data_IF_189816923705
#
_entry.id   IF_189816923705
#
_cell.length_a   1.000
_cell.length_b   1.000
_cell.length_c   1.000
_cell.angle_alpha   90.00
_cell.angle_beta   90.00
_cell.angle_gamma   90.00
#
_symmetry.space_group_name_H-M   'P 1'
#
loop_
_entity.id
_entity.type
_entity.pdbx_description
1 polymer ?
#
# COMPACT_ATOMS: atom_id res chain seq x y z
N UNK A 1 -67.25 11.98 104.72
CA UNK A 1 -65.82 11.41 104.40
C UNK A 1 -65.36 10.90 103.41
N UNK A 2 -66.64 9.50 103.07
CA UNK A 2 -65.91 9.08 101.66
C UNK A 2 -66.09 10.02 100.32
N UNK A 3 -66.97 11.07 100.04
CA UNK A 3 -67.21 11.44 98.71
C UNK A 3 -65.78 12.31 98.83
N UNK A 4 -65.31 12.96 99.35
CA UNK A 4 -64.24 13.59 99.33
C UNK A 4 -63.09 13.04 99.44
N UNK A 5 -62.49 11.83 99.50
CA UNK A 5 -61.74 10.71 99.24
C UNK A 5 -61.88 10.40 97.75
N UNK A 6 -62.73 9.95 97.60
CA UNK A 6 -63.05 9.74 96.19
C UNK A 6 -62.55 10.73 94.93
N UNK A 7 -63.03 12.02 95.69
CA UNK A 7 -63.09 12.88 94.56
C UNK A 7 -61.46 13.15 94.70
N UNK A 8 -60.76 12.90 95.84
CA UNK A 8 -59.15 13.38 95.38
C UNK A 8 -58.00 11.94 94.87
N UNK A 9 -58.91 10.90 94.44
CA UNK A 9 -58.38 9.73 93.98
C UNK A 9 -58.86 10.06 92.70
N UNK A 10 -59.92 10.18 91.97
CA UNK A 10 -59.57 9.96 90.29
C UNK A 10 -59.17 11.88 89.91
N UNK A 11 -58.91 12.81 91.02
CA UNK A 11 -58.20 13.62 90.39
C UNK A 11 -56.75 13.64 90.03
N UNK A 12 -56.05 12.50 91.46
CA UNK A 12 -54.82 12.07 91.61
C UNK A 12 -54.72 10.48 90.07
N UNK A 13 -55.65 9.76 89.86
CA UNK A 13 -55.37 9.05 88.54
C UNK A 13 -55.47 10.33 87.27
N UNK A 14 -56.23 11.29 87.37
CA UNK A 14 -56.27 12.09 86.25
C UNK A 14 -55.03 12.37 85.39
N UNK A 15 -54.34 13.43 86.94
CA UNK A 15 -52.81 13.97 87.01
C UNK A 15 -52.30 12.75 86.52
N UNK A 16 -52.18 11.75 87.09
CA UNK A 16 -51.23 10.38 86.73
C UNK A 16 -51.10 9.93 85.05
N UNK A 17 -52.47 9.73 84.41
CA UNK A 17 -52.73 9.82 83.44
C UNK A 17 -52.60 11.02 82.18
N UNK A 18 -52.42 12.17 82.61
CA UNK A 18 -51.75 13.18 82.04
C UNK A 18 -50.22 13.21 82.34
N UNK A 19 -49.49 12.89 83.13
CA UNK A 19 -47.75 12.68 83.41
C UNK A 19 -47.50 11.19 82.77
N UNK A 20 -48.35 10.73 82.36
CA UNK A 20 -48.19 9.09 81.69
C UNK A 20 -48.22 9.68 80.26
N UNK A 21 -48.69 11.11 79.95
CA UNK A 21 -48.93 11.10 78.68
C UNK A 21 -48.51 12.12 77.98
N UNK A 22 -47.48 12.95 79.16
CA UNK A 22 -47.03 14.04 78.62
C UNK A 22 -45.13 12.78 78.58
N UNK A 23 -44.85 12.38 79.21
CA UNK A 23 -43.50 11.10 79.32
C UNK A 23 -43.45 10.16 78.49
N UNK A 24 -44.76 9.80 78.04
CA UNK A 24 -44.91 9.15 76.36
C UNK A 24 -44.56 10.65 75.60
N UNK A 25 -44.88 11.35 75.37
CA UNK A 25 -44.76 11.88 73.82
C UNK A 25 -43.63 12.92 74.01
N UNK A 26 -42.62 13.25 75.61
CA UNK A 26 -41.42 13.42 75.32
C UNK A 26 -40.47 12.65 75.36
N UNK A 27 -40.78 10.57 75.22
CA UNK A 27 -40.08 9.69 74.95
C UNK A 27 -40.16 9.63 73.44
N UNK A 28 -40.95 9.74 72.97
CA UNK A 28 -41.77 9.74 71.27
C UNK A 28 -40.77 11.43 70.32
N UNK A 29 -40.64 11.75 71.09
CA UNK A 29 -39.90 13.61 70.93
C UNK A 29 -38.65 12.93 70.65
N UNK A 30 -37.85 12.58 71.80
CA UNK A 30 -36.64 11.86 72.01
C UNK A 30 -36.28 10.64 71.14
N UNK A 31 -37.17 9.82 70.76
CA UNK A 31 -37.21 8.91 69.51
C UNK A 31 -36.72 9.38 68.41
N UNK A 32 -37.52 10.36 68.11
CA UNK A 32 -37.50 10.44 66.24
C UNK A 32 -36.73 11.69 66.33
N UNK A 33 -36.04 12.49 67.22
CA UNK A 33 -34.81 13.34 67.13
C UNK A 33 -33.55 12.43 67.09
N UNK A 34 -33.31 11.78 67.82
CA UNK A 34 -32.17 10.31 68.14
C UNK A 34 -32.62 9.55 66.37
N UNK A 35 -33.72 9.19 65.82
CA UNK A 35 -34.29 8.39 64.59
C UNK A 35 -33.23 9.51 63.29
N UNK A 36 -33.44 11.03 63.22
CA UNK A 36 -33.46 11.80 62.49
C UNK A 36 -31.93 11.95 62.80
N UNK A 37 -31.12 11.86 63.72
CA UNK A 37 -29.43 12.12 63.78
C UNK A 37 -29.16 10.96 63.28
N UNK A 38 -29.56 9.77 63.24
CA UNK A 38 -28.73 8.55 62.92
C UNK A 38 -28.83 8.36 61.54
N UNK A 39 -30.68 9.02 60.60
CA UNK A 39 -30.29 9.10 59.49
C UNK A 39 -29.29 10.04 58.97
N UNK A 40 -29.90 11.20 59.09
CA UNK A 40 -28.35 12.39 59.10
C UNK A 40 -27.20 11.55 58.64
N UNK A 41 -26.50 11.12 59.77
CA UNK A 41 -25.13 9.97 60.08
C UNK A 41 -25.27 9.50 58.77
N UNK A 42 -26.06 8.25 58.76
CA UNK A 42 -25.91 7.50 57.32
C UNK A 42 -26.00 7.62 56.18
N UNK A 43 -27.03 8.60 55.82
CA UNK A 43 -26.63 9.63 54.88
C UNK A 43 -25.11 10.10 54.35
N UNK A 44 -24.48 10.86 55.19
CA UNK A 44 -23.09 11.67 55.28
C UNK A 44 -22.39 10.06 55.20
N UNK A 45 -22.74 9.19 55.70
CA UNK A 45 -21.57 7.72 55.51
C UNK A 45 -21.47 7.45 53.88
N UNK A 46 -23.07 7.13 53.69
CA UNK A 46 -23.29 6.95 52.53
C UNK A 46 -22.26 7.53 51.22
N UNK A 47 -22.84 8.86 51.71
CA UNK A 47 -22.37 10.10 50.49
C UNK A 47 -20.88 10.09 50.37
N UNK A 48 -20.29 10.12 51.85
CA UNK A 48 -18.42 9.62 51.98
C UNK A 48 -17.93 8.53 50.79
N UNK A 49 -18.46 7.48 51.26
CA UNK A 49 -18.26 5.94 51.07
C UNK A 49 -18.16 6.29 49.52
N UNK A 50 -19.73 6.48 48.95
CA UNK A 50 -20.15 6.71 47.68
C UNK A 50 -19.02 7.26 47.03
N UNK A 51 -17.91 8.77 47.29
CA UNK A 51 -17.62 9.61 46.88
C UNK A 51 -16.05 8.73 46.85
N UNK A 52 -15.52 7.76 47.67
CA UNK A 52 -14.39 6.99 47.74
C UNK A 52 -14.31 6.60 46.37
N UNK A 53 -15.09 5.45 46.80
CA UNK A 53 -15.83 3.99 45.80
C UNK A 53 -15.86 5.14 44.53
N UNK A 54 -16.51 5.89 44.09
CA UNK A 54 -16.26 6.67 42.88
C UNK A 54 -15.10 7.02 42.73
N UNK A 55 -13.95 7.91 42.90
CA UNK A 55 -12.58 8.48 43.16
C UNK A 55 -11.73 6.82 42.87
N UNK A 56 -11.78 5.70 43.55
CA UNK A 56 -10.81 4.35 43.21
C UNK A 56 -11.86 4.03 41.83
N UNK A 57 -12.65 4.15 41.01
CA UNK A 57 -13.24 3.63 40.05
C UNK A 57 -13.05 4.80 38.97
N UNK A 58 -12.78 6.11 39.05
CA UNK A 58 -12.14 6.39 38.40
C UNK A 58 -10.59 6.84 38.08
N UNK A 59 -9.57 6.32 39.37
CA UNK A 59 -8.14 6.29 39.17
C UNK A 59 -7.94 4.44 38.61
N UNK A 60 -8.82 3.68 38.36
CA UNK A 60 -9.02 2.38 37.92
C UNK A 60 -9.04 2.70 36.21
N UNK A 61 -10.13 3.18 36.13
CA UNK A 61 -10.69 3.45 34.87
C UNK A 61 -10.10 4.43 34.06
N UNK A 62 -8.91 5.46 34.38
CA UNK A 62 -7.49 6.15 33.94
C UNK A 62 -6.64 5.70 33.27
N UNK A 63 -6.27 4.29 34.62
CA UNK A 63 -4.99 3.70 34.51
C UNK A 63 -5.19 2.67 33.28
N UNK A 64 -6.40 1.84 33.42
CA UNK A 64 -6.87 0.96 32.41
C UNK A 64 -7.00 1.32 31.03
N UNK A 65 -7.28 3.09 30.58
CA UNK A 65 -7.35 3.56 29.77
C UNK A 65 -5.74 3.97 29.00
N UNK A 66 -4.82 4.05 30.22
CA UNK A 66 -3.46 4.47 29.31
C UNK A 66 -2.76 2.70 29.07
N UNK A 67 -2.69 1.72 30.15
CA UNK A 67 -2.68 0.60 29.65
C UNK A 67 -2.83 -0.01 28.54
N UNK A 68 -4.50 0.46 28.16
CA UNK A 68 -4.91 0.16 26.85
C UNK A 68 -4.40 1.30 25.51
N UNK A 69 -4.18 2.27 25.63
CA UNK A 69 -3.77 2.76 24.53
C UNK A 69 -2.16 2.81 24.57
N UNK A 70 -1.23 2.45 25.43
CA UNK A 70 -0.11 1.52 25.42
C UNK A 70 0.10 0.22 24.30
N UNK A 71 -0.73 -0.57 24.98
CA UNK A 71 -0.94 -1.97 24.64
C UNK A 71 -1.10 -1.71 22.72
N UNK A 72 -2.28 -0.68 22.40
CA UNK A 72 -2.58 -0.34 20.99
C UNK A 72 -1.38 0.15 20.56
N UNK A 73 -0.92 0.82 20.88
CA UNK A 73 -0.05 1.86 19.97
C UNK A 73 1.67 0.70 20.15
N UNK A 74 2.02 -0.37 20.82
CA UNK A 74 2.93 -1.78 20.79
C UNK A 74 2.51 -2.15 19.63
N UNK A 75 0.99 -2.35 19.41
CA UNK A 75 0.64 -3.02 18.76
C UNK A 75 0.92 -2.71 16.99
N UNK A 76 0.28 -1.46 17.39
CA UNK A 76 0.46 -0.26 15.80
C UNK A 76 1.67 -0.61 15.42
N UNK A 77 2.93 -0.37 15.89
CA UNK A 77 3.65 -0.04 15.86
C UNK A 77 4.67 -1.32 15.16
N UNK A 78 3.89 -2.87 15.79
CA UNK A 78 4.50 -3.86 15.75
C UNK A 78 4.62 -4.36 13.84
N UNK A 79 2.95 -3.99 13.76
CA UNK A 79 1.94 -4.26 12.75
C UNK A 79 2.91 -3.18 11.31
N UNK A 80 3.03 -2.21 12.10
CA UNK A 80 3.60 -1.06 10.72
C UNK A 80 4.90 -1.73 10.73
N UNK A 81 5.98 -1.96 11.61
CA UNK A 81 7.28 -2.65 11.20
C UNK A 81 6.87 -3.94 10.09
N UNK A 82 6.66 -4.64 10.34
CA UNK A 82 6.34 -5.90 9.73
C UNK A 82 5.32 -5.94 8.23
N UNK A 83 4.57 -4.43 7.63
CA UNK A 83 4.21 -4.14 6.91
C UNK A 83 5.44 -3.46 5.91
N UNK A 84 6.11 -2.39 6.73
CA UNK A 84 7.13 -2.10 6.16
C UNK A 84 8.41 -2.52 5.56
N UNK A 85 8.41 -4.03 6.64
CA UNK A 85 9.43 -5.32 5.95
C UNK A 85 8.98 -6.13 5.20
N UNK A 86 7.85 -6.40 5.05
CA UNK A 86 6.91 -7.59 3.79
C UNK A 86 7.56 -6.28 2.47
N UNK A 87 6.85 -5.33 2.32
CA UNK A 87 6.94 -4.38 1.03
C UNK A 87 8.33 -4.37 0.73
N UNK A 88 9.06 -3.82 1.48
CA UNK A 88 10.36 -3.94 1.18
C UNK A 88 11.06 -5.23 0.27
N UNK A 89 10.43 -6.47 1.39
CA UNK A 89 11.24 -7.75 0.30
C UNK A 89 10.68 -8.03 -0.49
N UNK A 90 9.05 -7.47 -0.74
CA UNK A 90 8.36 -7.65 -2.18
C UNK A 90 8.94 -6.95 -3.44
N UNK A 91 9.62 -5.60 -2.91
CA UNK A 91 10.31 -4.74 -3.82
C UNK A 91 11.66 -5.43 -3.98
N UNK A 92 12.37 -5.98 -2.99
CA UNK A 92 13.91 -6.48 -3.75
C UNK A 92 13.57 -7.53 -4.20
N UNK A 93 12.68 -8.43 -4.15
CA UNK A 93 12.10 -9.91 -4.55
C UNK A 93 11.81 -8.92 -6.69
N UNK A 94 10.91 -7.72 -6.58
CA UNK A 94 10.52 -7.42 -7.79
C UNK A 94 11.83 -7.05 -8.42
N UNK A 95 12.54 -6.03 -7.78
CA UNK A 95 14.23 -5.66 -8.49
C UNK A 95 14.78 -6.83 -8.81
N UNK A 96 14.72 -7.97 -8.42
CA UNK A 96 15.89 -8.94 -9.11
C UNK A 96 15.37 -9.59 -10.01
N UNK A 97 13.73 -9.99 -10.26
CA UNK A 97 13.04 -10.69 -11.21
C UNK A 97 13.25 -9.42 -12.53
N UNK A 98 13.40 -8.34 -12.02
CA UNK A 98 13.25 -7.03 -13.45
C UNK A 98 14.61 -7.13 -13.67
N UNK A 99 15.69 -7.31 -12.81
CA UNK A 99 16.98 -7.27 -13.39
C UNK A 99 17.35 -8.40 -14.06
N UNK A 100 16.82 -9.91 -13.64
CA UNK A 100 17.03 -11.10 -14.61
C UNK A 100 16.79 -10.61 -15.85
N UNK A 101 15.46 -10.28 -15.78
CA UNK A 101 14.62 -9.99 -17.18
C UNK A 101 15.26 -8.91 -18.14
N UNK A 102 16.05 -8.09 -17.67
CA UNK A 102 17.04 -7.44 -18.36
C UNK A 102 18.41 -7.57 -18.54
N UNK A 103 18.84 -9.01 -18.04
CA UNK A 103 19.74 -9.39 -18.50
C UNK A 103 19.44 -10.39 -19.46
N UNK A 104 18.73 -11.09 -19.40
CA UNK A 104 17.85 -11.79 -20.45
C UNK A 104 17.94 -11.42 -22.04
N UNK A 105 16.99 -9.83 -21.85
CA UNK A 105 16.89 -9.26 -22.68
C UNK A 105 18.34 -8.67 -23.60
N UNK A 106 18.73 -8.23 -22.51
CA UNK A 106 20.11 -7.72 -23.16
C UNK A 106 21.39 -8.79 -23.91
N UNK A 107 21.18 -9.81 -23.51
CA UNK A 107 21.88 -11.06 -24.25
C UNK A 107 21.35 -10.84 -25.44
N UNK A 108 19.93 -11.65 -25.47
CA UNK A 108 19.24 -11.72 -27.05
C UNK A 108 19.80 -10.58 -27.99
N UNK A 109 19.47 -9.54 -27.11
CA UNK A 109 19.97 -8.14 -28.25
C UNK A 109 21.38 -8.20 -28.45
N UNK A 110 22.35 -8.24 -27.84
CA UNK A 110 23.81 -9.02 -28.46
C UNK A 110 24.34 -10.14 -29.17
N UNK A 111 23.11 -11.10 -28.75
CA UNK A 111 23.30 -12.20 -30.20
C UNK A 111 22.40 -11.65 -31.43
N UNK A 112 21.53 -10.67 -31.19
CA UNK A 112 21.07 -10.51 -32.69
C UNK A 112 21.44 -9.53 -33.36
N UNK A 113 22.91 -8.56 -32.52
CA UNK A 113 23.11 -7.52 -33.03
C UNK A 113 24.51 -8.76 -33.61
N UNK A 114 25.20 -9.42 -33.12
CA UNK A 114 26.10 -10.33 -33.62
C UNK A 114 25.71 -11.00 -35.22
N UNK A 115 24.76 -11.39 -34.73
CA UNK A 115 24.14 -11.84 -36.13
C UNK A 115 24.11 -11.01 -37.57
N UNK A 116 23.26 -9.83 -36.93
CA UNK A 116 23.03 -8.86 -37.91
C UNK A 116 24.46 -8.57 -38.68
N UNK A 117 25.83 -8.04 -37.38
CA UNK A 117 26.99 -7.87 -38.19
C UNK A 117 27.67 -8.84 -39.14
N UNK A 118 27.30 -10.36 -38.65
CA UNK A 118 27.89 -11.51 -39.33
C UNK A 118 27.09 -11.21 -40.92
N UNK A 119 26.05 -10.91 -40.64
CA UNK A 119 25.06 -11.28 -42.08
C UNK A 119 25.29 -9.85 -42.95
N UNK A 120 25.91 -8.38 -42.68
CA UNK A 120 25.98 -7.65 -43.14
C UNK A 120 27.60 -7.91 -44.02
N UNK A 121 28.37 -8.10 -42.75
CA UNK A 121 29.25 -8.75 -43.53
C UNK A 121 29.73 -9.93 -45.06
N UNK A 122 28.65 -10.96 -44.54
CA UNK A 122 28.40 -11.72 -46.00
C UNK A 122 27.55 -10.72 -46.72
N UNK A 123 27.03 -10.06 -46.52
CA UNK A 123 26.48 -9.53 -47.91
C UNK A 123 26.96 -8.41 -48.53
N UNK A 124 28.53 -8.00 -47.77
CA UNK A 124 29.32 -7.29 -48.19
C UNK A 124 30.05 -7.88 -49.11
N UNK A 125 30.62 -9.10 -48.52
CA UNK A 125 31.07 -9.77 -49.78
C UNK A 125 30.48 -9.95 -50.60
N UNK A 126 29.75 -10.70 -50.98
CA UNK A 126 28.23 -11.11 -51.79
C UNK A 126 28.23 -9.71 -52.80
N UNK A 127 28.38 -8.92 -52.73
CA UNK A 127 27.64 -7.46 -53.32
C UNK A 127 29.36 -7.31 -54.12
N UNK A 128 30.50 -7.19 -53.39
CA UNK A 128 31.88 -7.57 -54.18
C UNK A 128 32.20 -8.24 -54.69
N UNK A 129 31.45 -9.59 -54.71
CA UNK A 129 31.52 -10.74 -55.95
C UNK A 129 30.85 -10.30 -56.90
N UNK A 130 29.64 -9.70 -56.92
CA UNK A 130 28.67 -9.73 -57.83
C UNK A 130 29.51 -8.40 -58.68
N UNK A 131 29.86 -7.87 -58.24
CA UNK A 131 30.76 -6.33 -58.53
C UNK A 131 32.31 -6.89 -59.66
N UNK A 132 33.05 -7.62 -58.85
CA UNK A 132 33.39 -8.22 -59.98
C UNK A 132 33.17 -8.85 -61.25
N UNK A 133 32.28 -10.15 -61.00
CA UNK A 133 31.95 -10.77 -62.31
C UNK A 133 30.80 -9.76 -63.05
N UNK A 134 30.43 -8.58 -62.18
CA UNK A 134 29.64 -7.36 -63.62
C UNK A 134 30.70 -6.97 -64.42
N UNK A 135 32.11 -6.69 -63.67
CA UNK A 135 32.97 -6.13 -64.52
C UNK A 135 34.06 -7.10 -65.54
N UNK A 136 34.11 -8.60 -64.94
CA UNK A 136 34.46 -9.63 -65.97
C UNK A 136 33.40 -9.52 -67.09
N UNK A 137 32.25 -9.58 -67.02
CA UNK A 137 31.25 -9.68 -68.19
C UNK A 137 31.36 -8.37 -69.04
N UNK A 138 31.42 -7.18 -68.71
CA UNK A 138 31.90 -5.97 -69.21
C UNK A 138 33.37 -6.14 -70.03
N UNK A 139 34.04 -6.77 -69.76
CA UNK A 139 35.40 -6.82 -70.21
C UNK A 139 35.17 -7.72 -71.55
N UNK A 140 34.48 -9.10 -71.26
CA UNK A 140 34.07 -9.98 -72.09
C UNK A 140 33.65 -9.04 -73.39
N UNK A 141 32.18 -8.80 -72.68
CA UNK A 141 31.35 -7.53 -73.81
C UNK A 141 32.24 -7.05 -74.72
N UNK A 142 32.89 -6.41 -74.22
CA UNK A 142 34.25 -5.29 -74.96
C UNK A 142 35.26 -6.31 -75.94
N UNK A 143 35.70 -7.39 -75.61
CA UNK A 143 36.47 -8.33 -75.86
C UNK A 143 35.67 -8.52 -77.23
N UNK A 144 34.50 -9.46 -77.31
CA UNK A 144 33.01 -9.91 -78.47
C UNK A 144 32.61 -8.70 -79.44
N UNK A 145 32.87 -7.63 -78.41
CA UNK A 145 32.33 -6.45 -79.83
C UNK A 145 33.66 -5.86 -80.76
N UNK A 146 34.69 -6.06 -79.54
CA UNK A 146 36.08 -5.81 -81.05
C UNK A 146 36.45 -6.96 -81.63
N UNK A 147 36.44 -8.29 -81.35
CA UNK A 147 36.21 -9.27 -82.58
C UNK A 147 35.05 -9.18 -84.03
N UNK A 148 34.09 -8.98 -83.14
CA UNK A 148 33.32 -8.84 -84.67
C UNK A 148 33.48 -7.63 -85.42
N UNK A 149 33.59 -6.36 -84.43
CA UNK A 149 34.21 -5.54 -86.01
C UNK A 149 35.56 -5.82 -86.51
N UNK A 150 36.12 -6.86 -85.34
CA UNK A 150 37.23 -7.31 -86.74
C UNK A 150 36.68 -8.30 -87.91
N UNK A 151 35.97 -8.80 -87.79
CA UNK A 151 35.72 -10.61 -88.58
C UNK A 151 34.52 -9.93 -89.42
N UNK A 152 33.72 -8.84 -89.14
CA UNK A 152 32.43 -8.40 -89.71
C UNK A 152 32.29 -6.89 -90.08
N UNK A 153 33.10 -6.36 -90.61
CA UNK A 153 33.48 -5.10 -91.21
C UNK A 153 31.85 -4.25 -91.02
N UNK A 154 31.27 -5.15 -91.71
CA UNK A 154 30.05 -4.53 -92.72
C UNK A 154 28.47 -4.73 -91.66
N UNK A 155 29.31 -5.34 -90.69
CA UNK A 155 27.98 -5.13 -89.92
C UNK A 155 28.19 -3.76 -88.84
N UNK A 156 27.06 -2.70 -88.29
CA UNK A 156 27.39 -1.51 -88.04
C UNK A 156 26.96 -1.81 -86.72
N UNK A 157 27.94 -0.79 -86.24
CA UNK A 157 28.34 -0.65 -84.29
C UNK A 157 26.60 -1.29 -84.02
N UNK A 158 26.85 -2.49 -82.50
CA UNK A 158 25.31 -2.77 -82.03
C UNK A 158 24.39 -3.19 -82.55
N UNK A 159 24.38 -3.55 -84.05
CA UNK A 159 23.94 -4.85 -84.81
C UNK A 159 24.20 -6.46 -83.96
N UNK A 160 25.28 -6.76 -83.26
CA UNK A 160 25.03 -7.88 -82.19
C UNK A 160 25.17 -7.98 -80.54
N UNK A 161 24.32 -6.81 -80.32
CA UNK A 161 24.02 -6.01 -78.85
C UNK A 161 23.53 -7.73 -78.26
N UNK A 162 22.32 -7.73 -79.01
CA UNK A 162 21.66 -9.27 -78.81
C UNK A 162 22.64 -10.31 -78.31
N UNK A 163 23.68 -10.96 -78.32
CA UNK A 163 24.54 -11.64 -78.08
C UNK A 163 24.98 -11.53 -76.65
N UNK A 164 25.34 -10.24 -76.18
CA UNK A 164 25.47 -10.03 -74.57
C UNK A 164 24.37 -8.61 -74.07
N UNK A 165 23.06 -9.07 -73.87
CA UNK A 165 22.49 -7.79 -73.61
C UNK A 165 22.97 -6.85 -72.25
N UNK A 166 22.98 -5.70 -72.21
CA UNK A 166 23.18 -4.96 -71.34
C UNK A 166 22.31 -5.56 -70.01
N UNK A 167 22.53 -5.57 -68.91
CA UNK A 167 21.93 -5.67 -67.58
C UNK A 167 21.68 -3.82 -66.86
N UNK A 168 20.79 -3.93 -66.78
CA UNK A 168 20.77 -2.50 -65.84
C UNK A 168 21.57 -2.83 -64.81
N UNK A 169 22.40 -1.83 -64.08
CA UNK A 169 22.92 -1.85 -63.31
C UNK A 169 21.73 -1.77 -62.29
N UNK A 170 21.53 -2.08 -61.11
CA UNK A 170 20.74 -1.38 -59.69
C UNK A 170 21.48 -0.33 -59.53
N UNK A 171 20.24 1.08 -59.74
CA UNK A 171 21.13 2.13 -58.87
C UNK A 171 20.43 2.36 -57.29
N UNK A 172 20.73 2.18 -56.55
CA UNK A 172 20.51 1.74 -55.04
C UNK A 172 19.25 3.87 -54.99
N UNK A 173 18.04 3.76 -55.34
CA UNK A 173 17.54 4.86 -55.48
C UNK A 173 17.72 5.50 -53.94
N UNK A 174 18.18 4.78 -52.64
CA UNK A 174 17.71 5.51 -51.48
C UNK A 174 18.84 6.83 -51.24
N UNK A 175 19.64 7.48 -52.36
CA UNK A 175 20.90 8.43 -52.41
C UNK A 175 20.22 10.11 -52.58
N UNK A 176 19.00 9.54 -53.29
CA UNK A 176 18.08 11.08 -53.68
C UNK A 176 17.27 11.47 -53.16
N UNK A 177 17.17 11.48 -51.70
CA UNK A 177 15.91 11.78 -50.67
C UNK A 177 17.00 12.92 -49.46
N UNK A 178 17.91 13.48 -50.19
CA UNK A 178 18.64 14.58 -49.29
C UNK A 178 18.74 15.54 -50.01
N UNK A 179 17.98 16.35 -50.04
CA UNK A 179 18.49 17.61 -50.77
C UNK A 179 16.91 18.65 -50.71
#
# INVERSE_FOLDING_TARGET
>A
MAHRIQRVVMECELEKMKAVAEAREEERRAAAKALAALQTKHVAQLQVTGAMANKEYQKSLNKLSIDKEYEMNIAFGITQKETLEETLKQLEEAEKTHQTKLEEVTTKVKEKETQMEFTNQKLESMTAWKDRLEEEIQEIRQAFQKYIEITFPQLSSGQADFILPSRKKFENEDTKNEG
#
